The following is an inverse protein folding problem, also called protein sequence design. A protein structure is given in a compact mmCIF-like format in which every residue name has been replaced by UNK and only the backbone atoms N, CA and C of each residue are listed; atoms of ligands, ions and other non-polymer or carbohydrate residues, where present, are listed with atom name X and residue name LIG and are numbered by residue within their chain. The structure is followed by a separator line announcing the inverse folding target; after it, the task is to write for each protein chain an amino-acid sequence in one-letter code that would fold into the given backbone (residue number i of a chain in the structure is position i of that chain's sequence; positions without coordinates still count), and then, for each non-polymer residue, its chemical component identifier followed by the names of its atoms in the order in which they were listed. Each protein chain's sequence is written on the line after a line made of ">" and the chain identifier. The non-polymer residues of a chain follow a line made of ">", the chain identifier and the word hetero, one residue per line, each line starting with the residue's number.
data_IF_796671375992
#
_entry.id   IF_796671375992
#
_cell.length_a   1.000
_cell.length_b   1.000
_cell.length_c   1.000
_cell.angle_alpha   90.00
_cell.angle_beta   90.00
_cell.angle_gamma   90.00
#
_symmetry.space_group_name_H-M   'P 1'
#
loop_
_entity.id
_entity.type
_entity.pdbx_description
1 polymer ?
#
# COMPACT_ATOMS: atom_id res chain seq x y z
N UNK A 1 -11.61 -0.44 7.04
CA UNK A 1 -11.87 -0.13 6.05
C UNK A 1 -11.21 -1.06 4.66
N UNK A 2 -10.61 -2.08 4.30
CA UNK A 2 -9.84 -3.03 3.60
C UNK A 2 -11.27 -3.89 3.19
N UNK A 3 -11.91 -4.55 4.35
CA UNK A 3 -13.03 -5.37 3.88
C UNK A 3 -14.48 -4.43 3.33
N UNK A 4 -14.56 -2.99 3.07
CA UNK A 4 -15.09 -2.02 1.90
C UNK A 4 -14.49 -1.85 0.76
N UNK A 5 -13.45 -1.85 0.65
CA UNK A 5 -12.66 -1.72 -0.92
C UNK A 5 -13.01 -3.65 -1.81
N UNK A 6 -12.78 -4.78 -0.89
CA UNK A 6 -13.08 -6.06 -1.68
C UNK A 6 -14.69 -6.09 -1.78
N UNK A 7 -15.41 -5.67 -0.81
CA UNK A 7 -16.46 -5.43 -1.51
C UNK A 7 -17.31 -4.76 -2.52
N UNK A 8 -17.09 -3.65 -2.44
CA UNK A 8 -17.14 -2.55 -4.04
C UNK A 8 -16.34 -3.51 -5.09
N UNK A 9 -15.27 -4.47 -5.29
CA UNK A 9 -15.25 -4.83 -6.22
C UNK A 9 -15.98 -5.66 -7.09
N UNK A 10 -16.34 -5.66 -8.59
CA UNK A 10 -17.05 -6.67 -8.93
C UNK A 10 -15.93 -7.95 -9.08
N UNK A 11 -16.81 -8.71 -9.79
CA UNK A 11 -16.06 -10.27 -9.90
C UNK A 11 -14.51 -9.92 -10.84
N UNK A 12 -13.55 -10.51 -11.02
CA UNK A 12 -12.45 -10.21 -12.00
C UNK A 12 -12.45 -8.92 -11.38
N UNK A 13 -12.72 -8.07 -11.09
CA UNK A 13 -12.18 -6.52 -10.57
C UNK A 13 -10.42 -6.59 -9.98
N UNK A 14 -9.94 -5.66 -10.21
CA UNK A 14 -8.71 -5.52 -9.31
C UNK A 14 -8.66 -4.37 -8.60
N UNK A 15 -8.04 -4.15 -7.83
CA UNK A 15 -7.64 -3.26 -6.23
C UNK A 15 -5.89 -3.11 -7.27
N UNK A 16 -5.77 -1.84 -7.15
CA UNK A 16 -4.32 -1.54 -6.69
C UNK A 16 -4.18 -0.34 -5.54
N UNK A 17 -3.32 -0.46 -4.57
CA UNK A 17 -2.97 0.16 -3.52
C UNK A 17 -1.20 0.50 -3.26
N UNK A 18 -0.74 1.90 -3.42
CA UNK A 18 -0.07 2.32 -3.06
C UNK A 18 0.07 3.27 -1.73
N UNK A 19 1.05 2.85 -0.78
CA UNK A 19 1.23 3.02 0.45
C UNK A 19 2.90 3.37 0.78
N UNK A 20 2.55 3.92 1.90
CA UNK A 20 4.32 4.08 2.82
C UNK A 20 4.45 2.54 3.54
N UNK A 21 5.56 2.74 3.70
CA UNK A 21 5.93 1.72 5.01
C UNK A 21 6.48 2.25 6.07
N UNK A 22 6.40 1.33 7.02
CA UNK A 22 6.79 2.21 8.37
C UNK A 22 8.22 2.83 8.81
N UNK A 23 9.29 2.57 8.02
CA UNK A 23 10.39 2.57 7.71
C UNK A 23 10.30 4.25 7.35
N UNK A 24 9.46 4.63 6.60
CA UNK A 24 8.59 6.18 5.94
C UNK A 24 9.26 6.77 7.28
N UNK A 25 8.65 6.61 8.35
CA UNK A 25 8.83 7.53 9.70
C UNK A 25 10.15 7.67 10.17
N UNK A 26 11.79 7.00 9.22
CA UNK A 26 13.21 7.51 9.87
C UNK A 26 13.05 8.30 8.93
N UNK A 27 12.60 8.16 6.99
CA UNK A 27 13.23 9.21 6.01
C UNK A 27 12.40 10.18 6.29
N UNK A 28 11.14 10.17 6.87
CA UNK A 28 10.58 12.08 7.74
C UNK A 28 10.70 12.88 5.91
N UNK A 29 10.73 12.49 4.74
CA UNK A 29 10.58 13.20 3.42
C UNK A 29 9.09 13.49 2.97
N UNK A 30 7.92 13.00 3.92
CA UNK A 30 6.64 12.98 3.77
C UNK A 30 5.81 12.22 4.19
N UNK A 31 4.76 11.56 3.77
CA UNK A 31 4.02 10.72 4.03
C UNK A 31 2.75 10.76 5.31
N UNK A 32 2.24 9.90 6.04
CA UNK A 32 1.85 10.26 7.37
C UNK A 32 2.63 9.84 8.45
N UNK A 33 2.33 10.77 9.56
CA UNK A 33 3.17 10.59 10.34
C UNK A 33 3.24 9.99 11.90
N UNK A 34 2.26 8.99 11.82
CA UNK A 34 1.18 8.14 12.98
C UNK A 34 1.39 6.83 11.89
N UNK A 35 2.28 5.63 12.72
CA UNK A 35 2.21 4.30 12.62
C UNK A 35 0.79 3.34 12.36
N UNK A 36 -0.18 3.93 12.22
CA UNK A 36 -1.56 3.45 12.40
C UNK A 36 -1.68 3.64 10.99
N UNK A 37 -1.44 4.57 10.18
CA UNK A 37 -1.21 4.78 8.45
C UNK A 37 -0.41 4.48 7.61
N UNK A 38 0.44 3.53 8.14
CA UNK A 38 1.43 3.12 7.67
C UNK A 38 1.45 1.50 7.33
N UNK A 39 1.63 0.98 6.26
CA UNK A 39 1.77 -0.40 5.88
C UNK A 39 2.87 -1.38 5.84
N UNK A 40 2.37 -2.92 6.12
CA UNK A 40 3.48 -3.65 6.24
C UNK A 40 2.83 -4.58 5.25
N UNK A 41 4.29 -5.90 4.52
CA UNK A 41 3.37 -6.46 3.52
C UNK A 41 2.42 -7.52 4.37
N UNK A 42 2.54 -8.28 5.93
CA UNK A 42 2.21 -9.25 6.58
C UNK A 42 0.75 -8.81 6.92
N UNK A 43 0.64 -7.48 6.98
CA UNK A 43 -1.17 -6.70 6.96
C UNK A 43 -1.34 -6.76 5.79
N UNK A 44 -1.41 -6.48 4.63
CA UNK A 44 -1.79 -6.80 3.48
C UNK A 44 -2.12 -7.84 2.71
N UNK A 45 -1.36 -8.86 3.30
CA UNK A 45 -1.64 -10.53 2.98
C UNK A 45 -2.56 -10.62 3.61
N UNK A 46 -2.71 -10.42 4.99
CA UNK A 46 -3.83 -10.93 5.65
C UNK A 46 -5.23 -9.81 5.24
N UNK A 47 -5.08 -8.88 5.35
CA UNK A 47 -6.61 -7.36 4.48
C UNK A 47 -6.91 -8.85 3.34
N UNK A 48 -6.08 -8.85 2.73
CA UNK A 48 -6.39 -9.16 0.83
C UNK A 48 -6.11 -10.66 0.59
N UNK A 49 -6.44 -11.06 2.01
CA UNK A 49 -6.38 -12.62 2.08
C UNK A 49 -6.93 -13.48 0.78
N UNK A 50 -8.22 -12.97 0.71
CA UNK A 50 -9.64 -13.49 -0.01
C UNK A 50 -9.39 -13.24 -1.73
N UNK A 51 -8.55 -12.08 -2.08
CA UNK A 51 -8.06 -11.82 -3.66
C UNK A 51 -6.93 -12.37 -4.16
N UNK A 52 -6.66 -12.63 -4.97
CA UNK A 52 -5.80 -12.95 -5.85
C UNK A 52 -5.13 -11.88 -5.55
N UNK A 53 -3.89 -12.21 -4.94
CA UNK A 53 -2.25 -11.23 -4.69
C UNK A 53 -1.34 -11.57 -6.10
N UNK A 54 -1.70 -10.67 -6.80
CA UNK A 54 -1.08 -10.15 -8.42
C UNK A 54 0.78 -10.10 -8.16
N UNK A 55 0.55 -9.23 -7.67
CA UNK A 55 2.20 -7.92 -6.98
C UNK A 55 1.91 -7.40 -5.36
N UNK A 56 2.88 -7.86 -4.69
CA UNK A 56 3.31 -7.13 -3.42
C UNK A 56 4.52 -6.91 -3.44
N UNK A 57 4.98 -5.73 -3.42
CA UNK A 57 6.44 -5.19 -3.44
C UNK A 57 6.66 -4.22 -2.51
N UNK A 58 7.80 -4.05 -1.57
CA UNK A 58 8.28 -3.08 -0.96
C UNK A 58 9.40 -2.81 -1.68
N UNK A 59 9.55 -1.29 -1.41
CA UNK A 59 10.52 -0.91 -1.69
C UNK A 59 11.38 0.60 -1.44
N UNK A 60 11.88 0.66 -1.50
CA UNK A 60 12.84 2.34 -1.09
C UNK A 60 12.95 3.16 -2.86
N UNK A 61 12.54 4.30 -2.42
CA UNK A 61 12.90 5.14 -3.91
C UNK A 61 12.68 6.51 -3.91
N UNK A 62 13.38 7.64 -4.64
CA UNK A 62 13.20 8.97 -4.66
C UNK A 62 11.97 9.16 -5.15
N UNK A 63 10.84 9.88 -4.50
CA UNK A 63 9.42 10.81 -5.14
C UNK A 63 9.64 11.67 -4.97
N UNK A 64 9.44 12.73 -6.02
CA UNK A 64 8.96 14.65 -6.21
C UNK A 64 7.84 14.42 -6.39
N UNK A 65 6.47 14.28 -5.29
CA UNK A 65 5.12 14.09 -5.37
C UNK A 65 4.57 16.04 -4.78
N UNK A 66 5.34 16.68 -4.56
CA UNK A 66 5.33 17.83 -3.81
C UNK A 66 5.91 18.20 -2.89
N UNK A 67 6.04 19.42 -2.02
CA UNK A 67 6.74 19.90 -1.14
C UNK A 67 6.79 19.24 0.37
N UNK A 68 5.56 18.42 0.60
CA UNK A 68 5.10 17.57 1.50
C UNK A 68 5.37 15.96 1.35
N UNK A 69 6.01 15.76 -0.27
CA UNK A 69 6.51 14.40 -0.33
C UNK A 69 7.80 14.35 -1.21
N UNK A 70 8.75 15.09 -1.10
CA UNK A 70 10.11 14.89 -1.88
C UNK A 70 11.11 14.08 -1.07
N UNK A 71 11.96 13.27 -1.69
CA UNK A 71 13.25 12.89 -1.16
C UNK A 71 12.87 11.12 -1.07
N UNK A 72 13.94 10.35 -0.55
CA UNK A 72 13.78 8.92 -0.17
C UNK A 72 12.56 8.39 0.37
N UNK A 73 11.85 7.46 0.09
CA UNK A 73 10.55 7.17 0.86
C UNK A 73 10.67 5.51 0.51
N UNK A 74 10.09 4.87 1.60
CA UNK A 74 9.38 3.58 1.68
C UNK A 74 8.21 3.28 1.61
N UNK A 75 8.16 2.74 0.36
CA UNK A 75 7.11 2.80 -0.37
C UNK A 75 6.57 1.01 -0.11
N UNK A 76 4.97 0.78 -0.57
CA UNK A 76 4.88 -0.88 -0.76
C UNK A 76 3.42 -0.60 -1.64
N UNK A 77 3.11 -1.08 -2.67
CA UNK A 77 2.44 -1.41 -3.35
C UNK A 77 1.83 -3.09 -3.72
N UNK A 78 0.79 -2.98 -3.48
CA UNK A 78 -0.04 -4.15 -4.09
C UNK A 78 -1.12 -3.93 -5.19
N UNK A 79 -1.34 -5.16 -6.00
CA UNK A 79 -1.99 -5.25 -6.98
C UNK A 79 -2.40 -6.71 -6.59
N UNK A 80 -4.09 -6.84 -6.11
CA UNK A 80 -4.86 -7.93 -6.16
C UNK A 80 -5.84 -8.23 -6.90
N UNK A 81 -6.23 -9.47 -7.22
CA UNK A 81 -7.76 -9.26 -8.11
C UNK A 81 -8.67 -10.01 -7.48
N UNK A 82 -10.19 -9.82 -7.40
CA UNK A 82 -11.12 -10.56 -7.21
C UNK A 82 -11.26 -11.54 -8.21
N UNK A 83 -11.38 -13.22 -7.47
CA UNK A 83 -11.86 -14.25 -8.18
C UNK A 83 -13.32 -13.99 -9.07
N UNK A 84 -13.44 -14.84 -9.83
CA UNK A 84 -15.00 -14.87 -10.69
C UNK A 84 -15.95 -15.25 -10.00
#
# INVERSE_FOLDING_TARGET
>A
MFAGMIRTLAPGGTLLMQGYRREQLAYGTGGPRDADHLYTEEMLRDAFDSLEIVELNSYDAEIREGPAHDGMSALIDLVARKPE
#
